data_IF_937570911535
#
_entry.id   IF_937570911535
#
_cell.length_a   1.000
_cell.length_b   1.000
_cell.length_c   1.000
_cell.angle_alpha   90.00
_cell.angle_beta   90.00
_cell.angle_gamma   90.00
#
_symmetry.space_group_name_H-M   'P 1'
#
loop_
_entity.id
_entity.type
_entity.pdbx_description
1 polymer ?
#
# COMPACT_ATOMS: atom_id res chain seq x y z
N UNK A 1 25.58 -31.04 -7.75
CA UNK A 1 24.99 -30.21 -8.29
C UNK A 1 24.44 -29.18 -7.65
N UNK A 2 24.19 -27.63 -7.61
CA UNK A 2 23.81 -26.90 -6.77
C UNK A 2 21.81 -26.93 -7.67
N UNK A 3 21.29 -27.13 -6.82
CA UNK A 3 20.18 -26.24 -7.69
C UNK A 3 19.76 -25.40 -6.13
N UNK A 4 19.37 -23.67 -6.62
CA UNK A 4 18.41 -22.75 -5.84
C UNK A 4 17.16 -22.64 -6.09
N UNK A 5 16.19 -22.82 -5.30
CA UNK A 5 14.66 -22.80 -5.09
C UNK A 5 14.39 -21.36 -4.51
N UNK A 6 13.39 -20.57 -5.48
CA UNK A 6 13.26 -19.11 -5.04
C UNK A 6 11.98 -19.42 -4.11
N UNK A 7 11.61 -18.47 -2.69
CA UNK A 7 10.76 -18.54 -2.03
C UNK A 7 10.13 -17.10 -2.14
N UNK A 8 8.72 -16.63 -1.37
CA UNK A 8 8.78 -15.50 -1.20
C UNK A 8 8.42 -15.74 0.29
N UNK A 9 9.28 -14.01 0.95
CA UNK A 9 8.96 -14.02 2.23
C UNK A 9 7.35 -13.40 2.70
N UNK A 10 7.06 -14.19 3.56
CA UNK A 10 6.09 -13.51 4.27
C UNK A 10 5.99 -13.32 5.65
N UNK A 11 5.08 -12.20 5.68
CA UNK A 11 4.45 -11.53 6.97
C UNK A 11 3.97 -12.58 8.10
N UNK A 12 4.85 -12.23 9.57
CA UNK A 12 3.84 -12.80 10.74
C UNK A 12 2.68 -12.52 10.40
N UNK A 13 1.57 -13.46 10.76
CA UNK A 13 0.06 -13.48 11.17
C UNK A 13 0.36 -12.87 12.30
N UNK A 14 0.31 -11.91 12.28
CA UNK A 14 -0.41 -11.12 14.04
C UNK A 14 -0.99 -10.03 13.55
N UNK A 15 -2.21 -9.78 14.05
CA UNK A 15 -4.05 -8.88 13.97
C UNK A 15 -3.44 -8.04 12.59
N UNK A 16 -4.04 -8.17 11.53
CA UNK A 16 -4.96 -6.98 10.91
C UNK A 16 -5.47 -6.31 11.73
N UNK A 17 -4.60 -5.15 12.34
CA UNK A 17 -5.18 -4.29 13.26
C UNK A 17 -5.46 -3.08 12.23
N UNK A 18 -6.73 -2.78 11.96
CA UNK A 18 -7.75 -1.44 11.52
C UNK A 18 -7.91 -0.90 12.32
N UNK A 19 -7.04 0.02 12.89
CA UNK A 19 -7.04 1.27 13.69
C UNK A 19 -7.58 2.45 12.56
N UNK A 20 -8.39 2.90 12.57
CA UNK A 20 -8.90 4.15 12.70
C UNK A 20 -9.78 4.19 11.09
N UNK A 21 -11.13 5.18 10.95
CA UNK A 21 -12.19 5.15 10.11
C UNK A 21 -11.96 5.87 8.93
N UNK A 22 -10.53 5.62 8.22
CA UNK A 22 -10.10 5.44 7.18
C UNK A 22 -9.98 5.10 5.89
N UNK A 23 -10.16 6.29 4.43
CA UNK A 23 -10.71 5.55 3.35
C UNK A 23 -11.06 3.80 3.06
N UNK A 24 -11.73 3.54 2.66
CA UNK A 24 -12.02 1.81 2.40
C UNK A 24 -10.94 1.68 1.37
N UNK A 25 -10.39 0.71 1.51
CA UNK A 25 -9.12 0.44 0.63
C UNK A 25 -9.11 -1.18 0.23
N UNK A 26 -8.65 -1.63 -0.75
CA UNK A 26 -8.20 -3.50 -0.82
C UNK A 26 -7.22 -3.88 -0.81
N UNK A 27 -6.62 -5.24 -1.15
CA UNK A 27 -5.15 -5.42 -0.84
C UNK A 27 -5.62 -6.71 -1.99
N UNK A 28 -4.47 -7.00 -2.47
CA UNK A 28 -4.48 -7.65 -3.82
C UNK A 28 -3.15 -8.37 -4.26
N UNK A 29 -3.16 -10.20 -3.99
CA UNK A 29 -1.71 -10.54 -3.99
C UNK A 29 -1.83 -10.93 -5.83
N UNK A 30 -0.94 -10.61 -6.22
CA UNK A 30 -0.93 -11.54 -8.06
C UNK A 30 0.48 -12.46 -7.70
N UNK A 31 0.44 -13.76 -7.11
CA UNK A 31 1.31 -14.32 -7.23
C UNK A 31 1.88 -15.09 -8.23
N UNK A 32 1.33 -15.07 -9.68
CA UNK A 32 1.71 -15.44 -10.66
C UNK A 32 3.21 -14.02 -10.74
N UNK A 33 2.62 -12.96 -10.70
CA UNK A 33 3.62 -11.81 -10.95
C UNK A 33 4.21 -11.44 -10.00
N UNK A 34 4.23 -11.78 -8.89
CA UNK A 34 4.89 -11.53 -7.63
C UNK A 34 4.74 -10.03 -7.34
N UNK A 35 3.62 -9.62 -7.53
CA UNK A 35 3.11 -8.14 -7.21
C UNK A 35 2.05 -8.12 -5.82
N UNK A 36 1.91 -7.01 -4.86
CA UNK A 36 0.67 -6.90 -4.32
C UNK A 36 0.51 -5.26 -4.53
N UNK A 37 -1.25 -5.30 -4.87
CA UNK A 37 -1.78 -4.17 -4.96
C UNK A 37 -2.28 -3.74 -3.76
N UNK A 38 -2.47 -2.41 -3.94
CA UNK A 38 -2.93 -1.70 -2.51
C UNK A 38 -4.09 -1.00 -3.89
N UNK A 39 -5.15 -0.85 -3.43
CA UNK A 39 -6.14 0.06 -4.28
C UNK A 39 -7.02 0.90 -2.85
N UNK A 40 -6.90 2.31 -2.86
CA UNK A 40 -7.58 3.03 -1.90
C UNK A 40 -8.19 4.45 -2.62
N UNK A 41 -9.27 4.53 -1.72
CA UNK A 41 -10.69 5.64 -2.31
C UNK A 41 -9.79 7.10 -2.10
N UNK A 42 -9.18 8.00 -2.43
CA UNK A 42 -8.24 9.18 -2.58
C UNK A 42 -9.09 10.32 -3.02
N UNK A 43 -10.33 10.56 -3.22
CA UNK A 43 -11.59 11.67 -3.83
C UNK A 43 -10.98 12.95 -3.46
N UNK A 44 -10.49 13.50 -4.38
CA UNK A 44 -9.28 15.16 -4.07
C UNK A 44 -7.88 14.97 -4.04
N UNK A 45 -7.33 13.71 -4.38
CA UNK A 45 -5.96 13.84 -4.56
C UNK A 45 -6.09 14.16 -6.26
N UNK A 46 -4.99 15.28 -6.65
CA UNK A 46 -5.03 15.37 -7.85
C UNK A 46 -3.90 14.86 -8.46
N UNK A 47 -3.05 14.38 -8.50
CA UNK A 47 -1.47 13.83 -8.85
C UNK A 47 -1.22 13.00 -7.69
N UNK A 48 0.20 12.10 -8.61
CA UNK A 48 1.19 11.32 -7.49
C UNK A 48 1.72 12.42 -6.68
N UNK A 49 2.33 13.29 -6.89
CA UNK A 49 3.07 14.20 -6.40
C UNK A 49 2.63 14.50 -4.89
N UNK A 50 1.36 14.43 -4.77
CA UNK A 50 0.54 14.81 -3.21
C UNK A 50 0.73 13.23 -3.00
N UNK A 51 1.25 12.29 -3.05
CA UNK A 51 1.05 11.00 -2.02
C UNK A 51 2.55 10.49 -1.98
N UNK A 52 2.60 10.21 -0.69
CA UNK A 52 3.63 9.84 -0.32
C UNK A 52 3.39 8.21 0.47
N UNK A 53 4.48 7.59 0.18
CA UNK A 53 4.53 5.87 0.31
C UNK A 53 5.95 5.52 1.48
N UNK A 54 5.60 5.16 2.73
CA UNK A 54 6.94 4.58 3.34
C UNK A 54 6.39 3.38 3.77
N UNK A 55 7.37 2.82 3.33
CA UNK A 55 7.66 1.02 3.68
C UNK A 55 8.34 1.20 5.46
N UNK A 56 7.63 0.59 5.97
CA UNK A 56 8.15 0.03 7.64
C UNK A 56 9.34 -0.86 7.45
N UNK A 57 10.33 -0.84 8.49
CA UNK A 57 11.74 -1.72 8.87
C UNK A 57 11.53 -2.92 8.60
N UNK A 58 9.92 -3.50 8.79
CA UNK A 58 10.05 -4.84 8.69
C UNK A 58 9.60 -5.58 7.23
N UNK A 59 9.40 -4.37 6.05
CA UNK A 59 9.28 -4.43 4.96
C UNK A 59 7.49 -5.15 4.69
N UNK A 60 6.88 -5.42 6.14
CA UNK A 60 5.60 -5.77 6.02
C UNK A 60 4.58 -4.38 6.27
N UNK A 61 5.09 -3.49 6.73
CA UNK A 61 4.49 -2.23 6.85
C UNK A 61 4.28 -1.15 5.58
N UNK A 62 3.26 -0.79 5.12
CA UNK A 62 2.97 0.23 4.43
C UNK A 62 2.21 1.45 4.83
N UNK A 63 2.72 3.04 5.09
CA UNK A 63 2.12 4.03 5.41
C UNK A 63 2.06 4.73 3.77
N UNK A 64 0.91 4.81 3.89
CA UNK A 64 0.04 6.01 2.60
C UNK A 64 -0.26 6.87 3.44
N UNK A 65 0.60 7.90 2.66
CA UNK A 65 -0.06 9.25 3.51
C UNK A 65 -0.56 10.07 1.84
N UNK A 66 -1.86 10.73 1.73
CA UNK A 66 -2.10 11.41 1.04
C UNK A 66 -2.36 12.86 1.15
N UNK A 67 -1.85 13.77 0.47
CA UNK A 67 -2.79 15.40 0.66
C UNK A 67 -3.70 15.71 -0.33
N UNK A 68 -4.93 16.06 0.38
CA UNK A 68 -6.56 15.98 -0.41
C UNK A 68 -6.39 17.35 -0.21
N UNK A 69 -6.89 18.01 -1.36
CA UNK A 69 -7.63 19.38 -1.43
C UNK A 69 -8.57 19.63 -1.03
N UNK A 70 -8.62 19.95 -0.21
CA UNK A 70 -9.85 21.00 0.47
C UNK A 70 -10.18 22.00 0.08
N UNK A 71 -11.55 21.75 -0.33
CA UNK A 71 -12.59 22.94 -1.43
C UNK A 71 -12.89 23.60 0.27
N UNK A 72 -12.71 25.09 0.12
CA UNK A 72 -13.23 25.69 1.17
C UNK A 72 -14.71 26.76 0.56
N UNK A 73 -16.02 26.19 1.09
CA UNK A 73 -17.06 27.02 0.05
C UNK A 73 -18.19 27.38 1.00
N UNK A 74 -18.71 28.84 0.79
CA UNK A 74 -19.13 29.69 1.95
C UNK A 74 -20.38 28.73 1.45
N UNK A 75 -21.34 28.75 2.63
CA UNK A 75 -22.46 28.18 3.38
C UNK A 75 -22.60 27.47 4.32
N UNK A 76 -23.83 27.20 4.72
CA UNK A 76 -24.04 25.47 5.74
C UNK A 76 -24.24 24.42 4.92
N UNK A 77 -22.83 23.83 5.85
CA UNK A 77 -23.07 22.31 5.22
C UNK A 77 -24.43 21.51 5.97
N UNK A 78 -24.15 20.52 4.33
CA UNK A 78 -25.76 19.78 4.50
C UNK A 78 -25.46 18.65 5.21
N UNK A 79 -24.14 17.96 4.14
CA UNK A 79 -23.83 17.31 4.22
C UNK A 79 -22.12 16.73 4.34
N UNK A 80 -21.42 15.84 4.64
CA UNK A 80 -20.32 16.42 4.19
C UNK A 80 -19.29 14.91 4.68
N UNK A 81 -19.28 14.51 2.99
CA UNK A 81 -18.22 12.79 3.26
C UNK A 81 -16.46 12.61 2.86
N UNK A 82 -15.86 14.13 2.68
CA UNK A 82 -14.90 14.02 2.61
C UNK A 82 -14.30 13.84 3.52
N UNK A 83 -12.57 13.06 3.54
CA UNK A 83 -11.77 12.73 4.72
C UNK A 83 -11.30 14.24 5.17
N UNK A 84 -11.99 13.70 6.77
CA UNK A 84 -11.62 14.47 7.63
C UNK A 84 -10.03 15.54 7.73
N UNK A 85 -9.69 14.40 7.59
CA UNK A 85 -8.31 14.37 7.80
C UNK A 85 -7.37 15.05 6.89
N UNK A 86 -6.49 16.09 6.78
CA UNK A 86 -5.83 16.54 5.60
C UNK A 86 -3.93 16.36 6.23
N UNK A 87 -3.08 16.04 6.07
CA UNK A 87 -3.16 14.47 4.85
C UNK A 87 -4.05 13.20 5.61
N UNK A 88 -4.33 12.99 4.11
CA UNK A 88 -4.97 11.15 5.07
C UNK A 88 -4.33 10.04 4.66
N UNK A 89 -3.87 9.67 6.16
CA UNK A 89 -2.77 8.77 6.07
C UNK A 89 -3.65 6.94 6.41
N UNK A 90 -2.98 6.41 5.43
CA UNK A 90 -3.64 4.75 5.67
C UNK A 90 -2.03 3.94 6.36
N UNK A 91 -2.62 3.21 7.67
CA UNK A 91 -1.30 2.30 7.31
C UNK A 91 -1.64 1.12 7.18
N UNK A 92 -1.28 0.06 6.72
CA UNK A 92 -1.46 -0.86 6.13
C UNK A 92 0.17 -2.21 6.42
N UNK A 93 -0.94 -3.45 7.15
CA UNK A 93 0.17 -4.62 7.34
C UNK A 93 -0.19 -5.25 6.28
N UNK A 94 1.03 -5.74 5.33
CA UNK A 94 0.79 -6.41 3.94
C UNK A 94 1.17 -8.16 4.81
N UNK A 95 0.52 -9.22 4.01
CA UNK A 95 0.55 -10.44 4.09
C UNK A 95 2.10 -11.29 3.62
N UNK A 96 2.91 -10.33 3.04
CA UNK A 96 4.16 -11.12 2.01
C UNK A 96 5.20 -9.27 2.38
N UNK A 97 6.43 -9.90 2.79
CA UNK A 97 7.46 -8.66 2.53
C UNK A 97 7.43 -7.98 0.98
N UNK A 98 7.52 -6.62 0.99
CA UNK A 98 7.56 -6.25 -0.46
C UNK A 98 9.06 -5.94 -0.40
N UNK A 99 9.76 -6.15 -1.62
CA UNK A 99 10.77 -5.34 -2.48
C UNK A 99 11.44 -3.74 -2.33
N UNK A 100 11.69 -2.82 -0.91
CA UNK A 100 12.04 -1.94 -0.62
C UNK A 100 13.21 -1.24 -1.73
N UNK A 101 13.86 -1.66 -2.46
CA UNK A 101 14.97 -1.44 -3.53
C UNK A 101 14.03 -1.66 -4.69
N UNK A 102 12.98 -1.97 -5.30
CA UNK A 102 12.09 -1.89 -6.53
C UNK A 102 11.57 -0.38 -6.44
N UNK A 103 11.46 0.11 -7.23
CA UNK A 103 10.67 1.46 -7.56
C UNK A 103 9.25 1.24 -7.38
N UNK A 104 8.52 1.27 -6.71
CA UNK A 104 7.15 1.66 -6.20
C UNK A 104 6.24 2.46 -7.19
N UNK A 105 5.03 1.45 -7.83
CA UNK A 105 4.08 2.23 -9.33
C UNK A 105 3.25 2.71 -8.55
N UNK A 106 2.93 4.04 -8.06
CA UNK A 106 1.32 4.67 -8.14
C UNK A 106 0.87 5.40 -9.54
N UNK A 107 -0.48 5.07 -9.22
CA UNK A 107 -1.51 5.33 -10.44
C UNK A 107 -2.51 6.14 -9.65
N UNK A 108 -2.88 6.98 -10.06
CA UNK A 108 -4.21 7.64 -9.64
C UNK A 108 -4.91 8.20 -10.81
N UNK A 109 -6.63 7.54 -10.69
CA UNK A 109 -7.47 7.43 -11.90
C UNK A 109 -9.17 7.45 -11.08
N UNK A 110 -9.38 8.70 -11.24
CA UNK A 110 -10.85 9.44 -10.89
C UNK A 110 -11.42 8.69 -9.17
N UNK A 111 -10.18 9.35 -8.82
CA UNK A 111 -10.30 9.26 -7.11
C UNK A 111 -10.08 8.39 -6.94
N UNK A 112 -9.31 7.10 -7.53
CA UNK A 112 -8.27 6.25 -6.72
C UNK A 112 -7.28 5.85 -6.99
N UNK A 113 -6.83 5.40 -5.89
CA UNK A 113 -5.23 5.50 -6.07
C UNK A 113 -4.93 3.67 -5.81
N UNK A 114 -3.76 3.32 -7.35
CA UNK A 114 -3.65 1.98 -6.88
C UNK A 114 -1.69 1.77 -7.09
N UNK A 115 -1.39 1.15 -5.88
CA UNK A 115 -0.04 0.94 -5.37
C UNK A 115 0.25 -0.25 -5.66
N UNK A 116 1.85 -0.15 -6.35
CA UNK A 116 1.64 -1.45 -6.62
C UNK A 116 3.24 -1.82 -6.36
N UNK A 117 3.25 -3.02 -5.15
CA UNK A 117 4.81 -3.11 -4.66
C UNK A 117 4.95 -4.86 -5.05
N UNK A 118 6.68 -4.88 -5.87
CA UNK A 118 7.12 -6.32 -5.84
C UNK A 118 7.28 -7.16 -4.65
N UNK A 119 6.92 -8.19 -4.26
CA UNK A 119 7.47 -8.76 -3.82
C UNK A 119 8.94 -9.67 -3.26
N UNK A 120 8.98 -9.85 -1.95
CA UNK A 120 10.48 -9.97 -1.80
C UNK A 120 10.72 -11.76 -1.98
N UNK A 121 11.83 -11.85 -3.01
CA UNK A 121 12.27 -13.12 -3.38
C UNK A 121 13.56 -13.51 -2.42
N UNK A 122 13.50 -14.62 -1.49
CA UNK A 122 14.60 -15.01 -1.41
C UNK A 122 14.87 -16.26 -2.14
N UNK A 123 16.37 -16.49 -2.73
CA UNK A 123 16.91 -18.10 -3.05
C UNK A 123 17.37 -18.76 -1.69
N UNK A 124 17.05 -19.82 -1.81
CA UNK A 124 17.19 -20.56 -0.72
C UNK A 124 18.40 -21.81 -1.38
N UNK A 125 19.64 -21.47 -0.87
CA UNK A 125 20.50 -22.79 -1.30
C UNK A 125 20.38 -23.99 -0.43
N UNK A 126 19.89 -24.87 -1.61
CA UNK A 126 19.52 -26.31 -0.76
C UNK A 126 21.09 -26.79 -1.09
N UNK A 127 21.78 -27.35 -0.36
CA UNK A 127 23.23 -28.54 -0.30
C UNK A 127 22.88 -29.60 -0.07
N UNK A 128 22.71 -29.85 -1.51
CA UNK A 128 22.61 -31.82 -1.92
C UNK A 128 23.70 -32.82 -1.42
N UNK A 129 23.56 -33.40 -0.72
CA UNK A 129 25.05 -34.42 -0.11
C UNK A 129 24.67 -35.75 -0.90
#
# INVERSE_FOLDING_TARGET
SEVSELEIEYCSVREYIQDVFTSPFAVYDDDKSGTIHIIVQTPGLQSKEDLEINIGDDDCEVTITCKLQTISISGTVVVNTLPRENPLKINLRLPKKIDDQTKVKAKVVNGMTTITFKTKIISRRLLIE
#
